data_IF_727036707226
#
_entry.id   IF_727036707226
#
_cell.length_a   1.000
_cell.length_b   1.000
_cell.length_c   1.000
_cell.angle_alpha   90.00
_cell.angle_beta   90.00
_cell.angle_gamma   90.00
#
_symmetry.space_group_name_H-M   'P 1'
#
loop_
_entity.id
_entity.type
_entity.pdbx_description
1 polymer ?
#
# COMPACT_ATOMS: atom_id res chain seq x y z
N UNK A 1 5.17 2.07 -24.80
CA UNK A 1 5.63 1.93 -23.32
C UNK A 1 4.36 2.89 -22.80
N UNK A 2 3.35 2.29 -22.48
CA UNK A 2 2.88 3.39 -21.55
C UNK A 2 3.82 4.09 -20.60
N UNK A 3 3.79 5.29 -20.40
CA UNK A 3 4.64 6.50 -19.27
C UNK A 3 3.79 6.03 -18.13
N UNK A 4 4.53 4.61 -16.97
CA UNK A 4 4.15 4.73 -15.53
C UNK A 4 4.01 6.02 -15.21
N UNK A 5 2.98 6.46 -15.02
CA UNK A 5 2.67 8.13 -14.98
C UNK A 5 3.03 7.76 -13.30
N UNK A 6 3.84 8.58 -13.18
CA UNK A 6 4.12 9.19 -11.85
C UNK A 6 3.40 8.70 -9.98
N UNK A 7 2.16 8.56 -10.44
CA UNK A 7 1.07 8.15 -9.32
C UNK A 7 1.40 6.60 -9.15
N UNK A 8 1.19 5.71 -10.14
CA UNK A 8 1.60 4.21 -9.98
C UNK A 8 2.42 4.14 -9.53
N UNK A 9 4.11 4.61 -9.57
CA UNK A 9 5.19 4.41 -9.26
C UNK A 9 5.18 4.69 -7.82
N UNK A 10 4.15 5.90 -7.25
CA UNK A 10 4.60 6.28 -6.30
C UNK A 10 3.06 5.81 -5.20
N UNK A 11 1.95 4.78 -5.67
CA UNK A 11 1.30 3.89 -4.83
C UNK A 11 2.17 2.60 -4.99
N UNK A 12 3.05 2.15 -5.89
CA UNK A 12 3.30 0.77 -5.37
C UNK A 12 4.49 1.63 -4.12
N UNK A 13 5.29 1.92 -4.19
CA UNK A 13 6.32 2.64 -3.15
C UNK A 13 5.58 2.88 -2.03
N UNK A 14 4.42 3.61 -1.61
CA UNK A 14 3.30 3.49 -0.64
C UNK A 14 2.89 2.06 -0.41
N UNK A 15 2.60 1.19 -1.12
CA UNK A 15 1.87 -0.12 -0.47
C UNK A 15 3.27 -1.13 -0.04
N UNK A 16 4.32 -0.90 -1.08
CA UNK A 16 5.84 -1.66 -0.40
C UNK A 16 6.21 -1.01 1.02
N UNK A 17 6.16 0.10 1.26
CA UNK A 17 6.42 0.41 2.51
C UNK A 17 5.32 0.39 4.16
N UNK A 18 3.66 -0.01 3.43
CA UNK A 18 2.94 -0.41 4.06
C UNK A 18 2.96 -1.87 4.48
N UNK A 19 3.40 -2.94 3.30
CA UNK A 19 3.88 -3.92 4.09
C UNK A 19 4.98 -4.40 4.28
N UNK A 20 6.35 -3.17 4.08
CA UNK A 20 7.07 -3.81 5.31
C UNK A 20 6.69 -3.22 6.79
N UNK A 21 5.99 -2.23 7.20
CA UNK A 21 5.43 -1.89 8.56
C UNK A 21 4.29 -3.20 8.69
N UNK A 22 3.15 -3.81 7.62
CA UNK A 22 2.78 -5.00 8.32
C UNK A 22 3.18 -5.94 8.85
N UNK A 23 4.66 -6.64 8.17
CA UNK A 23 5.46 -7.75 8.50
C UNK A 23 6.40 -7.32 10.15
N UNK A 24 6.00 -6.17 10.71
CA UNK A 24 6.17 -5.85 11.70
C UNK A 24 5.90 -6.92 13.06
N UNK A 25 7.06 -7.56 13.42
CA UNK A 25 6.81 -8.35 14.25
C UNK A 25 6.06 -7.61 16.49
N UNK A 26 6.42 -6.21 15.79
CA UNK A 26 5.91 -5.46 17.45
C UNK A 26 4.66 -4.87 17.02
N UNK A 27 4.42 -4.88 16.15
CA UNK A 27 2.80 -4.43 15.13
C UNK A 27 1.65 -4.63 16.03
N UNK A 28 1.09 -3.65 16.47
CA UNK A 28 0.15 -3.79 17.42
C UNK A 28 -1.48 -3.97 16.26
N UNK A 29 -2.03 -4.61 16.64
CA UNK A 29 -3.49 -5.58 15.72
C UNK A 29 -4.34 -4.28 15.55
N UNK A 30 -4.57 -3.29 16.20
CA UNK A 30 -4.77 -2.27 15.84
C UNK A 30 -4.43 -1.46 14.37
N UNK A 31 -3.19 -1.18 15.18
CA UNK A 31 -2.30 -0.45 13.15
C UNK A 31 -2.52 -1.11 12.45
N UNK A 32 -2.29 -3.12 12.55
CA UNK A 32 -2.03 -3.85 11.55
C UNK A 32 -3.79 -3.64 10.87
N UNK A 33 -4.83 -3.74 11.10
CA UNK A 33 -6.00 -3.38 10.65
C UNK A 33 -5.95 -2.37 10.42
N UNK A 34 -5.41 -0.97 10.59
CA UNK A 34 -5.23 -0.08 9.95
C UNK A 34 -4.59 0.20 8.65
N UNK A 35 -3.42 -0.47 8.65
CA UNK A 35 -2.68 -0.81 7.74
C UNK A 35 -2.90 -1.63 6.30
N UNK A 36 -3.90 -2.83 6.76
CA UNK A 36 -4.75 -3.81 5.91
C UNK A 36 -5.47 -2.91 5.36
N UNK A 37 -6.46 -1.72 5.73
CA UNK A 37 -7.33 -1.37 5.08
C UNK A 37 -6.88 -0.19 4.21
N UNK A 38 -5.72 0.36 4.36
CA UNK A 38 -5.12 1.33 3.49
C UNK A 38 -4.29 0.71 2.48
N UNK A 39 -3.93 -0.16 2.25
CA UNK A 39 -3.38 -1.35 1.15
C UNK A 39 -4.46 -1.58 0.18
N UNK A 40 -5.16 -1.96 1.28
CA UNK A 40 -6.59 -2.42 -0.19
C UNK A 40 -7.40 -1.26 -0.72
N UNK A 41 -7.37 -0.12 0.18
CA UNK A 41 -7.68 1.21 -0.67
C UNK A 41 -6.83 1.61 -2.02
N UNK A 42 -5.57 1.58 -1.68
CA UNK A 42 -4.28 1.92 -2.65
C UNK A 42 -4.80 0.74 -3.74
N UNK A 43 -4.63 0.05 -3.18
CA UNK A 43 -4.66 -1.57 -4.07
C UNK A 43 -6.19 -1.22 -5.26
N UNK A 44 -7.04 -0.82 -4.72
CA UNK A 44 -8.12 -1.02 -5.76
C UNK A 44 -8.17 0.54 -6.24
N UNK A 45 -7.44 1.56 -6.26
CA UNK A 45 -7.61 2.55 -7.03
C UNK A 45 -6.45 2.12 -7.82
N UNK A 46 -5.80 1.46 -7.31
CA UNK A 46 -4.29 0.69 -8.46
C UNK A 46 -5.31 0.01 -9.76
N UNK A 47 -6.24 -0.99 -9.34
CA UNK A 47 -6.91 -1.62 -10.71
C UNK A 47 -8.03 -0.80 -11.17
N UNK A 48 -8.44 -0.15 -10.13
CA UNK A 48 -9.28 0.72 -11.58
C UNK A 48 -8.81 2.20 -12.11
N UNK A 49 -7.30 1.89 -12.43
CA UNK A 49 -6.59 2.81 -12.87
C UNK A 49 -6.18 2.79 -14.02
#
# INVERSE_FOLDING_TARGET
MKPYTCTEYRQEMILLGLQRRLNDPNLDPEEKKALEAQIRKIEKEMDMG
#
